data_IF_352232943122
#
_entry.id   IF_352232943122
#
_cell.length_a   1.000
_cell.length_b   1.000
_cell.length_c   1.000
_cell.angle_alpha   90.00
_cell.angle_beta   90.00
_cell.angle_gamma   90.00
#
_symmetry.space_group_name_H-M   'P 1'
#
loop_
_entity.id
_entity.type
_entity.pdbx_description
1 polymer ?
#
# COMPACT_ATOMS: atom_id res chain seq x y z
N UNK A 1 16.75 -8.41 9.40
CA UNK A 1 16.10 -7.28 9.38
C UNK A 1 15.14 -7.62 10.16
N UNK A 2 13.49 -8.55 10.05
CA UNK A 2 12.28 -8.51 10.38
C UNK A 2 12.51 -9.48 12.01
N UNK A 3 13.65 -10.14 12.16
CA UNK A 3 13.47 -11.22 13.60
C UNK A 3 14.01 -9.89 14.84
N UNK A 4 15.00 -9.24 14.07
CA UNK A 4 15.51 -8.31 15.11
C UNK A 4 13.82 -6.88 15.54
N UNK A 5 13.09 -6.61 14.38
CA UNK A 5 12.00 -5.71 14.66
C UNK A 5 11.03 -6.98 15.69
N UNK A 6 10.72 -8.17 15.85
CA UNK A 6 9.65 -8.43 16.66
C UNK A 6 10.40 -9.01 18.30
N UNK A 7 11.47 -9.49 18.10
CA UNK A 7 12.23 -9.30 18.95
C UNK A 7 12.17 -8.32 20.33
N UNK A 8 12.47 -7.31 19.73
CA UNK A 8 12.19 -6.07 20.71
C UNK A 8 11.21 -5.08 20.55
N UNK A 9 10.36 -5.63 19.91
CA UNK A 9 8.87 -4.95 19.82
C UNK A 9 7.84 -6.09 21.09
N UNK A 10 8.54 -6.55 21.90
CA UNK A 10 7.68 -7.39 22.89
C UNK A 10 6.70 -8.31 22.60
N UNK A 11 6.12 -7.93 21.16
CA UNK A 11 5.19 -9.00 20.84
C UNK A 11 4.84 -10.39 21.24
N UNK A 12 3.84 -10.57 21.49
CA UNK A 12 3.98 -12.07 22.05
C UNK A 12 2.34 -12.51 21.64
N UNK A 13 1.53 -11.97 20.88
CA UNK A 13 0.54 -12.71 20.67
C UNK A 13 0.32 -12.74 19.21
N UNK A 14 -0.43 -13.70 18.47
CA UNK A 14 -0.05 -13.90 17.12
C UNK A 14 -0.24 -13.80 16.08
N UNK A 15 -0.99 -11.83 16.54
CA UNK A 15 -1.41 -10.77 15.15
C UNK A 15 -1.12 -9.23 15.71
N UNK A 16 -0.41 -9.29 16.59
CA UNK A 16 0.07 -8.01 17.61
C UNK A 16 0.51 -6.72 16.80
N UNK A 17 1.24 -7.42 15.48
CA UNK A 17 1.95 -6.88 15.06
C UNK A 17 1.50 -6.07 13.97
N UNK A 18 -0.23 -6.69 13.41
CA UNK A 18 -0.60 -6.74 12.27
C UNK A 18 -2.16 -5.97 12.84
N UNK A 19 -1.90 -4.09 13.05
CA UNK A 19 -2.67 -3.55 14.21
C UNK A 19 -3.48 -2.83 12.88
N UNK A 20 -4.92 -2.42 13.11
CA UNK A 20 -5.99 -1.55 11.93
C UNK A 20 -5.71 -2.49 10.59
N UNK A 21 -5.64 -3.37 10.72
CA UNK A 21 -5.85 -4.25 9.40
C UNK A 21 -6.62 -5.06 8.98
N UNK A 22 -7.73 -5.54 8.12
CA UNK A 22 -8.61 -6.08 8.09
C UNK A 22 -8.52 -6.63 6.78
N UNK A 23 -8.30 -7.75 6.45
CA UNK A 23 -7.83 -9.00 5.67
C UNK A 23 -7.32 -10.29 5.54
N UNK A 24 -7.06 -10.97 4.74
CA UNK A 24 -6.16 -12.10 4.55
C UNK A 24 -5.04 -11.95 5.44
N UNK A 25 -4.26 -12.95 6.37
CA UNK A 25 -2.83 -13.42 6.41
C UNK A 25 -2.53 -14.74 6.26
N UNK A 26 -1.05 -14.19 5.94
CA UNK A 26 -0.29 -15.81 5.88
C UNK A 26 0.73 -16.05 6.84
N UNK A 27 1.31 -17.06 6.89
CA UNK A 27 1.90 -17.38 8.10
C UNK A 27 3.27 -17.09 7.31
N UNK A 28 4.54 -16.74 7.69
CA UNK A 28 5.96 -16.76 7.22
C UNK A 28 6.20 -17.92 7.07
N UNK A 29 7.21 -17.98 5.93
CA UNK A 29 7.57 -19.81 5.81
C UNK A 29 9.00 -19.99 6.30
N UNK A 30 9.02 -18.81 6.84
CA UNK A 30 10.39 -18.96 7.71
C UNK A 30 10.88 -18.45 9.22
N UNK A 31 9.53 -18.01 9.94
CA UNK A 31 9.58 -17.68 11.02
C UNK A 31 8.25 -17.88 11.47
N UNK A 32 8.14 -19.33 12.37
CA UNK A 32 6.88 -19.59 12.85
C UNK A 32 6.18 -18.67 13.42
N UNK A 33 4.87 -18.65 13.53
CA UNK A 33 4.11 -17.38 14.65
C UNK A 33 4.03 -16.06 13.87
N UNK A 34 4.95 -15.72 13.09
CA UNK A 34 4.88 -14.35 12.56
C UNK A 34 3.40 -14.43 11.37
N UNK A 35 3.18 -13.35 11.17
CA UNK A 35 2.06 -13.31 10.32
C UNK A 35 2.14 -12.24 9.35
N UNK A 36 1.90 -12.26 7.88
CA UNK A 36 2.06 -11.30 6.77
C UNK A 36 0.60 -11.25 6.43
N UNK A 37 0.65 -9.93 5.84
CA UNK A 37 -0.81 -8.98 5.46
C UNK A 37 -0.72 -9.93 3.73
N UNK A 38 -1.77 -10.40 3.20
CA UNK A 38 -1.88 -11.42 2.01
C UNK A 38 -3.23 -11.11 1.98
N UNK A 39 -2.91 -11.49 0.29
CA UNK A 39 -4.80 -12.01 -0.26
C UNK A 39 -5.08 -10.51 -1.43
N UNK A 40 -6.01 -10.84 -1.52
CA UNK A 40 -6.60 -9.85 -2.76
C UNK A 40 -7.41 -8.77 -2.27
N UNK A 41 -7.93 -9.07 -0.83
CA UNK A 41 -8.73 -8.00 -0.33
C UNK A 41 -8.35 -7.67 1.04
N UNK A 42 -7.30 -6.76 0.89
CA UNK A 42 -6.74 -6.31 2.38
C UNK A 42 -7.19 -4.77 2.67
N UNK A 43 -7.74 -4.27 3.89
CA UNK A 43 -7.77 -2.86 4.10
C UNK A 43 -6.74 -2.69 5.55
N UNK A 44 -5.87 -1.55 5.09
CA UNK A 44 -4.66 -0.91 6.24
C UNK A 44 -5.19 0.16 6.63
N UNK A 45 -5.47 0.73 7.74
CA UNK A 45 -5.64 1.79 8.39
C UNK A 45 -4.11 2.45 9.51
N UNK A 46 -3.09 3.38 8.53
CA UNK A 46 -1.76 3.41 9.57
C UNK A 46 -2.11 4.67 10.32
N UNK A 47 -1.42 4.66 11.84
CA UNK A 47 -1.46 5.96 12.77
C UNK A 47 -1.54 7.08 11.99
N UNK A 48 -0.91 7.56 10.80
CA UNK A 48 -0.85 9.02 10.00
C UNK A 48 -2.34 9.13 9.12
N UNK A 49 -3.50 8.34 9.45
CA UNK A 49 -4.89 8.32 9.00
C UNK A 49 -4.63 7.90 7.58
N UNK A 50 -3.47 7.48 6.47
CA UNK A 50 -3.36 7.35 5.47
C UNK A 50 -4.35 5.83 5.34
N UNK A 51 -4.94 5.30 4.30
CA UNK A 51 -5.42 3.71 4.20
C UNK A 51 -5.71 3.35 2.77
N UNK A 52 -5.32 2.04 2.72
CA UNK A 52 -5.03 1.56 1.65
C UNK A 52 -6.18 0.29 1.73
N UNK A 53 -6.21 -0.02 0.31
CA UNK A 53 -7.73 -1.01 -0.14
C UNK A 53 -7.24 -1.90 -1.14
N UNK A 54 -6.96 -2.91 -1.10
CA UNK A 54 -6.24 -4.14 -2.51
C UNK A 54 -5.87 -5.56 -1.90
N UNK A 55 -5.16 -5.60 -2.38
CA UNK A 55 -3.78 -7.07 -2.57
C UNK A 55 -2.78 -6.44 -2.03
N UNK A 56 -2.30 -7.95 -1.49
CA UNK A 56 -0.95 -7.65 -0.63
C UNK A 56 -0.26 -8.89 -0.65
N UNK A 57 0.74 -8.96 -0.59
CA UNK A 57 1.83 -10.32 -1.08
C UNK A 57 2.91 -9.71 0.26
N UNK A 58 3.21 -10.57 1.14
CA UNK A 58 4.15 -10.27 2.28
C UNK A 58 4.22 -9.71 2.88
N UNK A 59 3.29 -8.65 3.46
CA UNK A 59 3.13 -7.39 4.15
C UNK A 59 3.54 -6.12 3.50
N UNK A 60 3.64 -6.18 1.68
CA UNK A 60 3.92 -4.73 0.60
C UNK A 60 2.18 -4.78 0.20
N UNK A 61 2.35 -4.14 -0.56
CA UNK A 61 1.36 -3.57 -1.59
C UNK A 61 1.78 -4.29 -2.89
N UNK A 62 0.49 -4.97 -3.36
CA UNK A 62 0.60 -5.78 -4.83
C UNK A 62 -0.37 -5.80 -5.57
N UNK A 63 -0.38 -6.43 -6.68
CA UNK A 63 -1.97 -6.54 -7.75
C UNK A 63 -2.86 -5.30 -7.85
N UNK A 64 -3.36 -5.39 -7.47
CA UNK A 64 -4.53 -3.85 -7.79
C UNK A 64 -4.78 -3.26 -6.00
N UNK A 65 -4.82 -2.14 -5.94
CA UNK A 65 -4.71 -1.08 -4.58
C UNK A 65 -5.52 0.46 -4.94
N UNK A 66 -5.96 0.69 -3.79
CA UNK A 66 -6.26 2.18 -3.93
C UNK A 66 -5.81 2.61 -2.38
N UNK A 67 -5.00 3.84 -2.09
CA UNK A 67 -4.14 4.41 -1.44
C UNK A 67 -4.72 5.89 -1.28
N UNK A 68 -5.71 6.41 -0.25
CA UNK A 68 -6.32 7.84 0.22
C UNK A 68 -5.69 7.82 1.03
N UNK A 69 -5.77 9.60 1.48
CA UNK A 69 -5.62 10.34 2.57
C UNK A 69 -5.90 10.11 3.57
N UNK A 70 -6.11 10.95 4.48
CA UNK A 70 -7.13 10.82 6.20
C UNK A 70 -8.18 11.33 5.42
N UNK A 71 -8.18 12.24 4.55
CA UNK A 71 -9.66 13.41 4.45
C UNK A 71 -10.55 12.00 3.16
N UNK A 72 -9.62 10.67 3.28
CA UNK A 72 -10.34 10.02 1.52
C UNK A 72 -9.87 10.64 0.62
N UNK A 73 -9.26 11.85 0.35
CA UNK A 73 -8.39 11.91 -0.90
C UNK A 73 -7.83 11.20 -1.78
N UNK A 74 -7.96 10.04 -2.99
CA UNK A 74 -7.28 9.95 -3.67
C UNK A 74 -5.92 10.24 -3.75
N UNK A 75 -4.42 9.38 -3.05
CA UNK A 75 -3.21 9.16 -3.85
C UNK A 75 -3.22 8.79 -4.55
N UNK A 76 -3.37 7.47 -4.33
CA UNK A 76 -3.20 6.39 -5.96
C UNK A 76 -4.07 4.76 -5.98
N UNK A 77 -4.70 4.99 -7.01
CA UNK A 77 -5.38 3.91 -7.57
C UNK A 77 -4.47 2.89 -8.70
N UNK A 78 -4.23 1.98 -9.01
CA UNK A 78 -3.78 1.27 -9.71
C UNK A 78 -2.79 0.16 -9.35
N UNK A 79 -2.17 -0.90 -10.41
CA UNK A 79 -1.54 -1.79 -10.05
C UNK A 79 -0.18 -1.42 -9.20
N UNK A 80 0.16 -2.57 -8.69
CA UNK A 80 1.16 -2.45 -7.44
C UNK A 80 2.05 -3.71 -7.37
N UNK A 81 3.49 -3.31 -7.51
CA UNK A 81 4.28 -4.84 -7.37
C UNK A 81 5.40 -4.66 -6.61
N UNK A 82 5.26 -4.96 -5.49
CA UNK A 82 6.45 -5.23 -4.45
C UNK A 82 6.53 -3.87 -3.75
N UNK A 83 5.01 -3.50 -2.94
CA UNK A 83 5.11 -2.08 -2.86
C UNK A 83 5.53 -0.31 -3.50
N UNK A 84 5.85 -1.06 -5.09
CA UNK A 84 6.07 -0.21 -5.76
C UNK A 84 4.73 0.14 -6.73
N UNK A 85 4.18 1.26 -7.04
CA UNK A 85 3.40 1.67 -8.15
C UNK A 85 4.35 1.29 -9.68
N UNK A 86 3.34 0.22 -10.40
CA UNK A 86 3.67 -0.21 -11.54
C UNK A 86 2.72 -0.26 -12.31
N UNK A 87 2.51 -0.73 -13.89
CA UNK A 87 1.79 -0.94 -14.53
C UNK A 87 0.96 -0.05 -14.84
N UNK A 88 -0.42 -0.17 -14.97
CA UNK A 88 -1.35 1.62 -15.14
C UNK A 88 -1.92 1.66 -14.38
N UNK A 89 -2.10 2.78 -14.08
CA UNK A 89 -2.24 3.84 -12.86
C UNK A 89 -2.29 5.20 -12.07
N UNK A 90 -3.42 6.19 -11.67
CA UNK A 90 -3.84 7.01 -11.64
C UNK A 90 -3.09 7.57 -9.85
N UNK A 91 -2.08 8.34 -10.00
CA UNK A 91 -1.78 9.40 -8.92
C UNK A 91 -2.09 10.97 -8.70
N UNK A 92 -2.55 11.09 -7.99
CA UNK A 92 -3.26 11.88 -7.14
C UNK A 92 -2.32 13.25 -6.27
N UNK A 93 -1.75 14.30 -6.65
CA UNK A 93 -1.12 15.19 -5.80
C UNK A 93 -1.08 16.73 -5.87
N UNK A 94 -0.64 17.16 -5.21
CA UNK A 94 -0.73 18.86 -5.04
C UNK A 94 0.59 19.46 -5.47
N UNK A 95 0.49 19.97 -6.11
CA UNK A 95 1.61 20.98 -6.54
C UNK A 95 1.11 22.55 -6.70
N UNK A 96 2.04 23.51 -6.38
CA UNK A 96 1.95 24.78 -6.20
C UNK A 96 0.59 24.76 -5.89
N UNK A 97 0.09 23.99 -5.00
CA UNK A 97 -1.41 24.30 -4.56
C UNK A 97 -2.80 24.36 -5.56
N UNK A 98 -2.02 23.58 -6.63
CA UNK A 98 -2.99 22.88 -7.19
C UNK A 98 -3.15 21.23 -7.49
N UNK A 99 -4.12 21.07 -7.55
CA UNK A 99 -4.05 19.17 -7.39
C UNK A 99 -4.29 19.31 -8.71
N UNK A 100 -3.57 18.01 -8.90
CA UNK A 100 -3.12 17.26 -10.28
C UNK A 100 -3.32 15.94 -10.16
N UNK A 101 -3.86 15.00 -11.35
CA UNK A 101 -3.57 14.17 -11.39
C UNK A 101 -2.73 13.75 -12.37
N UNK A 102 -2.02 12.30 -12.88
CA UNK A 102 -1.00 11.40 -13.87
C UNK A 102 -2.24 10.05 -13.77
N UNK A 103 -2.53 10.08 -14.99
CA UNK A 103 -2.98 8.82 -15.56
C UNK A 103 -2.12 8.00 -16.31
N UNK A 104 -2.03 7.13 -16.30
CA UNK A 104 -1.15 6.19 -17.11
C UNK A 104 -0.37 5.29 -16.29
N UNK A 105 0.94 4.57 -17.48
CA UNK A 105 2.01 3.35 -16.86
C UNK A 105 2.77 3.97 -15.95
N UNK A 106 3.50 3.21 -15.43
CA UNK A 106 4.26 3.08 -14.16
C UNK A 106 5.14 1.83 -13.94
N UNK A 107 6.54 2.70 -13.78
CA UNK A 107 7.36 1.45 -13.62
C UNK A 107 8.27 1.60 -12.22
N UNK A 108 8.14 0.83 -11.23
CA UNK A 108 9.37 1.03 -10.02
C UNK A 108 9.02 2.54 -9.26
N UNK A 109 7.81 2.46 -8.91
CA UNK A 109 7.16 4.28 -8.66
C UNK A 109 7.61 5.67 -9.30
N UNK A 110 8.10 5.25 -10.84
CA UNK A 110 8.07 6.44 -11.63
C UNK A 110 7.25 6.17 -12.47
N UNK A 111 6.45 7.20 -13.49
CA UNK A 111 5.61 7.57 -14.46
C UNK A 111 6.71 6.68 -15.54
N UNK A 112 6.23 6.10 -16.38
CA UNK A 112 6.84 5.06 -17.52
C UNK A 112 6.01 5.63 -18.73
N UNK A 113 6.07 5.27 -20.35
CA UNK A 113 5.76 5.29 -21.03
C UNK A 113 4.61 6.24 -21.77
N UNK A 114 3.21 5.80 -21.87
CA UNK A 114 1.97 7.03 -22.09
C UNK A 114 1.45 7.07 -21.11
N UNK A 115 0.71 8.23 -21.00
CA UNK A 115 0.13 9.11 -19.70
C UNK A 115 -0.43 10.43 -19.98
N UNK A 116 -1.06 10.73 -18.96
CA UNK A 116 -2.00 11.80 -19.29
C UNK A 116 -2.03 12.99 -17.64
N UNK A 117 -1.26 14.04 -18.00
CA UNK A 117 -1.18 14.84 -16.40
C UNK A 117 -2.51 16.38 -16.78
N UNK A 118 -3.47 16.35 -15.94
CA UNK A 118 -4.43 17.20 -15.57
C UNK A 118 -4.66 17.65 -14.63
N UNK A 119 -5.08 19.04 -14.16
CA UNK A 119 -5.61 19.91 -13.86
C UNK A 119 -6.95 19.05 -13.09
N UNK A 120 -7.05 19.20 -11.08
CA UNK A 120 -8.72 18.68 -10.76
C UNK A 120 -8.77 19.79 -10.47
N UNK A 121 -10.33 20.45 -10.77
CA UNK A 121 -10.72 21.41 -10.75
C UNK A 121 -11.37 21.44 -9.41
#
# INVERSE_FOLDING_TARGET
VWRGVVKRSQMSGRREHIVNYVGPVCEHPHLPDVFCRHGADGEQLWANGLRYMGSWEAHVYHGHGELVDPTGQLVYRGQWHRGLKHGEGTYVFRQNDVLRAYTGQWAFDRFSGAGELRVLE
#
